data_IF_341360203920
#
_entry.id   IF_341360203920
#
_cell.length_a   1.000
_cell.length_b   1.000
_cell.length_c   1.000
_cell.angle_alpha   90.00
_cell.angle_beta   90.00
_cell.angle_gamma   90.00
#
_symmetry.space_group_name_H-M   'P 1'
#
loop_
_entity.id
_entity.type
_entity.pdbx_description
1 polymer ?
#
# COMPACT_ATOMS: atom_id res chain seq x y z
N UNK A 1 -15.10 -21.92 -8.75
CA UNK A 1 -14.41 -20.42 -9.60
C UNK A 1 -13.71 -19.52 -8.33
N UNK A 2 -12.61 -19.96 -7.82
CA UNK A 2 -11.83 -18.60 -7.33
C UNK A 2 -11.48 -17.42 -8.50
N UNK A 3 -12.44 -16.09 -8.68
CA UNK A 3 -12.04 -15.05 -9.22
C UNK A 3 -11.42 -14.41 -7.90
N UNK A 4 -10.02 -14.45 -8.04
CA UNK A 4 -9.13 -13.33 -7.72
C UNK A 4 -9.11 -12.28 -8.53
N UNK A 5 -9.80 -11.25 -8.51
CA UNK A 5 -9.79 -10.39 -9.37
C UNK A 5 -8.14 -9.41 -9.33
N UNK A 6 -7.34 -9.05 -9.85
CA UNK A 6 -6.28 -8.52 -10.43
C UNK A 6 -6.15 -7.49 -9.69
N UNK A 7 -5.73 -7.52 -8.54
CA UNK A 7 -5.01 -6.09 -7.70
C UNK A 7 -3.82 -5.47 -8.56
N UNK A 8 -4.76 -4.12 -9.19
CA UNK A 8 -4.13 -3.31 -10.01
C UNK A 8 -3.46 -2.11 -8.88
N UNK A 9 -2.24 -1.60 -9.16
CA UNK A 9 -1.65 -0.45 -7.89
C UNK A 9 -1.03 0.86 -9.53
N UNK A 10 -1.30 2.01 -8.76
CA UNK A 10 -1.13 3.12 -9.53
C UNK A 10 -0.08 4.06 -8.47
N UNK A 11 0.99 4.42 -8.59
CA UNK A 11 1.33 5.60 -8.28
C UNK A 11 2.11 6.95 -8.70
N UNK A 12 2.54 7.59 -8.34
CA UNK A 12 3.63 8.68 -8.88
C UNK A 12 4.71 8.18 -8.64
N UNK A 13 5.59 8.19 -9.68
CA UNK A 13 6.78 7.56 -9.76
C UNK A 13 7.59 8.96 -9.05
N UNK A 14 7.80 9.77 -9.17
CA UNK A 14 8.73 10.57 -8.65
C UNK A 14 8.59 10.43 -7.14
N UNK A 15 7.37 10.24 -6.12
CA UNK A 15 7.59 9.65 -5.08
C UNK A 15 7.76 8.23 -5.37
N UNK A 16 7.67 7.49 -5.83
CA UNK A 16 8.05 6.19 -5.68
C UNK A 16 9.70 6.36 -5.37
N UNK A 17 9.84 7.05 -6.61
CA UNK A 17 11.80 7.17 -6.68
C UNK A 17 12.30 7.99 -5.17
N UNK A 18 11.80 8.94 -4.46
CA UNK A 18 11.74 9.66 -3.59
C UNK A 18 11.78 8.93 -2.37
N UNK A 19 10.93 7.63 -2.29
CA UNK A 19 11.06 6.88 -1.08
C UNK A 19 11.88 5.90 -1.35
N UNK A 20 12.43 5.61 -2.36
CA UNK A 20 13.55 4.63 -3.02
C UNK A 20 14.75 5.39 -1.97
N UNK A 21 14.72 6.55 -2.59
CA UNK A 21 16.25 7.35 -2.10
C UNK A 21 16.11 7.64 -0.22
N UNK A 22 15.17 7.71 0.04
CA UNK A 22 14.67 7.82 1.64
C UNK A 22 15.04 7.23 2.37
N UNK A 23 14.42 5.79 2.23
CA UNK A 23 14.24 4.10 2.51
C UNK A 23 14.74 2.74 2.28
N UNK A 24 15.31 3.35 1.12
CA UNK A 24 15.78 2.25 -0.01
C UNK A 24 15.27 1.04 -0.39
N UNK A 25 13.42 1.11 -0.88
CA UNK A 25 12.78 0.24 -1.33
C UNK A 25 11.89 1.27 -2.06
N UNK A 26 11.26 0.84 -3.06
CA UNK A 26 10.23 1.86 -4.17
C UNK A 26 9.16 1.26 -3.74
N UNK A 27 7.64 1.84 -4.28
CA UNK A 27 6.27 1.08 -4.05
C UNK A 27 6.11 0.18 -4.72
N UNK A 28 6.76 -0.33 -5.92
CA UNK A 28 6.69 -1.80 -6.06
C UNK A 28 6.60 -3.00 -5.60
N UNK A 29 8.39 -2.67 -4.66
CA UNK A 29 8.61 -3.24 -3.54
C UNK A 29 7.21 -3.53 -2.87
N UNK A 30 7.33 -2.16 -2.04
CA UNK A 30 6.36 -2.11 -1.10
C UNK A 30 4.63 -2.59 -1.15
N UNK A 31 3.86 -2.86 -2.14
CA UNK A 31 2.70 -3.54 -2.86
C UNK A 31 3.17 -4.73 -2.30
N UNK A 32 4.03 -5.59 -1.98
CA UNK A 32 4.33 -7.22 -1.56
C UNK A 32 3.54 -7.53 -0.55
N UNK A 33 3.13 -6.00 0.77
CA UNK A 33 3.02 -6.23 1.87
C UNK A 33 1.09 -6.12 1.54
N UNK A 34 0.76 -6.10 -0.04
CA UNK A 34 -0.96 -6.46 0.06
C UNK A 34 -0.72 -7.95 -0.04
N UNK A 35 0.05 -8.54 0.12
CA UNK A 35 0.00 -10.10 -0.04
C UNK A 35 0.45 -11.20 1.11
N UNK A 36 0.47 -10.35 2.26
CA UNK A 36 0.53 -10.60 3.44
C UNK A 36 -0.84 -11.20 4.28
N UNK A 37 -0.93 -12.62 4.67
CA UNK A 37 -2.47 -13.48 4.90
C UNK A 37 -2.49 -12.48 6.57
N UNK A 38 -1.62 -11.88 6.99
CA UNK A 38 -1.66 -11.59 8.34
C UNK A 38 -1.39 -10.12 8.30
N UNK A 39 -1.90 -9.56 6.76
CA UNK A 39 -2.03 -8.05 6.95
C UNK A 39 -3.65 -7.40 7.95
N UNK A 40 -2.92 -6.17 8.09
CA UNK A 40 -3.88 -5.38 9.06
C UNK A 40 -4.17 -4.34 8.26
N UNK A 41 -5.93 -3.86 7.77
CA UNK A 41 -5.78 -2.78 7.32
C UNK A 41 -7.37 -1.65 7.88
N UNK A 42 -7.27 -0.96 8.45
CA UNK A 42 -7.81 0.27 9.27
C UNK A 42 -8.09 1.26 8.71
N UNK A 43 -9.38 2.20 8.52
CA UNK A 43 -9.02 3.53 7.50
C UNK A 43 -9.05 4.27 8.41
N UNK A 44 -7.96 5.49 7.71
CA UNK A 44 -7.09 6.61 8.16
C UNK A 44 -7.76 7.94 8.45
N UNK A 45 -8.38 8.10 9.88
CA UNK A 45 -9.47 8.87 10.32
C UNK A 45 -8.92 9.75 10.83
N UNK A 46 -7.53 10.14 10.69
CA UNK A 46 -6.54 11.22 11.26
C UNK A 46 -7.23 13.06 11.05
N UNK A 47 -7.45 12.84 9.39
CA UNK A 47 -7.52 14.07 8.84
C UNK A 47 -8.61 13.74 7.68
N UNK A 48 -9.74 14.83 7.45
CA UNK A 48 -10.32 15.12 6.04
C UNK A 48 -10.03 15.12 4.81
N UNK A 49 -9.30 13.81 4.40
CA UNK A 49 -8.06 14.46 3.00
C UNK A 49 -9.43 14.26 1.72
N UNK A 50 -10.71 14.30 1.93
CA UNK A 50 -11.63 14.23 0.42
C UNK A 50 -11.60 13.22 -0.30
N UNK A 51 -11.29 12.02 0.16
CA UNK A 51 -11.31 10.55 -0.57
C UNK A 51 -10.56 10.28 0.71
N UNK A 52 -11.94 8.44 0.71
CA UNK A 52 -11.26 7.64 1.85
C UNK A 52 -9.65 7.07 1.57
N UNK A 53 -9.09 7.07 2.80
CA UNK A 53 -7.02 6.95 2.71
C UNK A 53 -7.42 5.49 3.84
N UNK A 54 -6.94 4.49 3.33
CA UNK A 54 -6.62 3.37 4.44
C UNK A 54 -4.85 3.24 4.85
N UNK A 55 -4.59 2.62 5.88
CA UNK A 55 -3.20 2.00 6.58
C UNK A 55 -3.72 0.57 6.37
N UNK A 56 -2.67 0.06 5.91
CA UNK A 56 -1.77 -1.15 5.66
C UNK A 56 -0.71 -1.82 6.78
N UNK A 57 -0.66 -2.54 7.40
CA UNK A 57 0.43 -3.34 8.13
C UNK A 57 0.69 -4.51 7.51
N UNK A 58 1.52 -4.52 7.07
CA UNK A 58 1.89 -5.93 6.25
C UNK A 58 3.32 -6.13 6.14
N UNK A 59 3.68 -7.25 6.47
CA UNK A 59 5.33 -7.99 6.56
C UNK A 59 5.42 -8.25 5.06
N UNK A 60 6.68 -8.26 4.46
CA UNK A 60 7.64 -8.33 3.29
C UNK A 60 8.97 -8.98 4.39
N UNK A 61 9.16 -10.11 3.73
CA UNK A 61 9.94 -10.92 4.42
C UNK A 61 10.09 -11.56 5.96
N UNK A 62 10.69 -10.43 6.86
CA UNK A 62 10.95 -10.40 8.35
C UNK A 62 10.97 -8.84 8.53
N UNK A 63 10.24 -8.07 7.88
CA UNK A 63 10.38 -6.40 8.01
C UNK A 63 8.66 -5.87 7.83
N UNK A 64 8.49 -5.21 9.25
CA UNK A 64 6.84 -4.69 8.65
C UNK A 64 6.96 -3.35 8.32
N UNK A 65 5.83 -3.27 7.05
CA UNK A 65 5.56 -2.13 6.40
C UNK A 65 4.28 -1.33 6.97
N UNK A 66 4.32 -0.08 6.79
CA UNK A 66 2.98 0.95 6.89
C UNK A 66 2.56 1.55 6.34
N UNK A 67 1.87 1.10 4.89
CA UNK A 67 1.55 1.95 3.21
C UNK A 67 0.19 2.81 3.87
N UNK A 68 0.62 3.31 2.83
CA UNK A 68 -0.92 4.55 3.19
C UNK A 68 -1.46 4.13 1.84
N UNK A 69 -2.83 3.89 1.27
CA UNK A 69 -3.23 4.02 -0.09
C UNK A 69 -5.10 4.42 -0.43
N UNK A 70 -5.62 5.05 -1.27
CA UNK A 70 -6.41 5.04 -1.46
C UNK A 70 -7.61 4.18 -2.63
N UNK A 71 -8.02 3.15 -2.24
CA UNK A 71 -9.24 2.24 -3.25
C UNK A 71 -9.32 3.28 -4.54
N UNK A 72 -9.15 2.87 -5.89
CA UNK A 72 -10.10 3.53 -7.10
C UNK A 72 -10.59 2.60 -7.43
N UNK A 73 -12.37 2.94 -7.64
CA UNK A 73 -13.04 1.73 -8.52
C UNK A 73 -13.06 2.04 -9.41
N UNK A 74 -12.64 1.20 -10.56
CA UNK A 74 -12.67 1.18 -11.82
C UNK A 74 -14.23 0.90 -11.75
#
# INVERSE_FOLDING_TARGET
>A
MNYTAPMNFEWDEAKSEACFRERGFDFAYAARAFFDLDRVIQLDVRYSYGEERYQLMGRIERRLFVLVYTPRRM
#
